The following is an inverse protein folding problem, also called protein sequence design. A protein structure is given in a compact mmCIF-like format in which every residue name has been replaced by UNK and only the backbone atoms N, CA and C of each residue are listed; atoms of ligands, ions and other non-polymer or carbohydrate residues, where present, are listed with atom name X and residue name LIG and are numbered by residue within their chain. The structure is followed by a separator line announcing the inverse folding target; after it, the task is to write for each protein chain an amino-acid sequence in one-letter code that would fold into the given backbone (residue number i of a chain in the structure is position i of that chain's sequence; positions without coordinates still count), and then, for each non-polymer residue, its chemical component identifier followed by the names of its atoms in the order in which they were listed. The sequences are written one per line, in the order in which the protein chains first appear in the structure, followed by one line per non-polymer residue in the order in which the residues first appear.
data_IF_991129650108
#
_entry.id   IF_991129650108
#
_cell.length_a   1.000
_cell.length_b   1.000
_cell.length_c   1.000
_cell.angle_alpha   90.00
_cell.angle_beta   90.00
_cell.angle_gamma   90.00
#
_symmetry.space_group_name_H-M   'P 1'
#
loop_
_entity.id
_entity.type
_entity.pdbx_description
1 polymer ?
#
# COMPACT_ATOMS: atom_id res chain seq x y z
N UNK A 1 30.38 52.54 -40.28
CA UNK A 1 29.67 51.73 -39.14
C UNK A 1 29.82 50.05 -40.16
N UNK A 2 31.04 49.49 -39.81
CA UNK A 2 31.71 48.35 -40.78
C UNK A 2 30.95 46.70 -40.21
N UNK A 3 30.46 46.31 -40.80
CA UNK A 3 29.66 44.91 -40.82
C UNK A 3 30.80 43.98 -40.58
N UNK A 4 31.17 43.66 -39.69
CA UNK A 4 32.68 42.11 -39.91
C UNK A 4 30.98 40.93 -40.51
N UNK A 5 32.03 40.45 -41.50
CA UNK A 5 31.08 38.94 -41.92
C UNK A 5 32.27 37.80 -40.91
N UNK A 6 31.09 37.18 -40.38
CA UNK A 6 31.69 35.91 -39.82
C UNK A 6 31.48 34.55 -40.49
N UNK A 7 32.50 33.75 -40.95
CA UNK A 7 32.56 32.42 -41.99
C UNK A 7 31.41 31.46 -41.22
N UNK A 8 30.58 30.94 -41.98
CA UNK A 8 29.91 29.64 -41.98
C UNK A 8 31.11 28.39 -41.60
N UNK A 9 31.02 27.67 -40.85
CA UNK A 9 32.05 26.45 -40.21
C UNK A 9 30.63 25.40 -40.61
N UNK A 10 30.98 24.23 -41.73
CA UNK A 10 30.83 23.17 -42.44
C UNK A 10 30.72 22.12 -41.40
N UNK A 11 30.13 21.84 -40.95
CA UNK A 11 29.60 20.04 -40.18
C UNK A 11 29.92 19.26 -41.04
N UNK A 12 30.93 18.77 -41.03
CA UNK A 12 31.70 17.44 -41.27
C UNK A 12 30.27 16.04 -40.80
N UNK A 13 29.47 15.18 -41.48
CA UNK A 13 29.26 14.29 -41.52
C UNK A 13 29.85 13.46 -40.96
N UNK A 14 30.26 12.76 -40.29
CA UNK A 14 31.20 11.03 -39.98
C UNK A 14 29.62 9.79 -40.17
N UNK A 15 29.68 9.21 -41.19
CA UNK A 15 29.06 8.00 -41.41
C UNK A 15 29.67 6.90 -40.34
N UNK A 16 29.73 6.41 -39.71
CA UNK A 16 30.38 5.18 -38.47
C UNK A 16 29.23 3.98 -39.28
N UNK A 17 29.20 3.42 -40.03
CA UNK A 17 28.91 2.04 -40.47
C UNK A 17 29.37 0.81 -39.01
N UNK A 18 27.63 1.36 -38.18
CA UNK A 18 27.80 -0.06 -37.01
C UNK A 18 27.06 -1.29 -37.87
N UNK A 19 28.11 -2.29 -37.68
CA UNK A 19 27.91 -3.76 -38.03
C UNK A 19 27.24 -4.43 -37.02
N UNK A 20 25.87 -4.56 -36.69
CA UNK A 20 25.18 -5.31 -36.40
C UNK A 20 25.27 -6.53 -35.95
N UNK A 21 25.55 -7.37 -34.89
CA UNK A 21 26.13 -8.44 -34.86
C UNK A 21 24.81 -9.03 -34.14
N UNK A 22 24.12 -9.78 -35.12
CA UNK A 22 22.98 -10.47 -34.94
C UNK A 22 23.48 -11.42 -34.08
N UNK A 23 23.64 -11.88 -32.95
CA UNK A 23 23.48 -13.01 -32.01
C UNK A 23 22.28 -13.67 -32.28
N UNK A 24 22.44 -15.05 -33.09
CA UNK A 24 21.32 -15.49 -33.15
C UNK A 24 20.69 -16.26 -31.72
N UNK A 25 20.17 -15.65 -30.79
CA UNK A 25 19.28 -16.31 -30.16
C UNK A 25 18.39 -17.56 -30.20
N UNK A 26 19.20 -18.85 -30.21
CA UNK A 26 18.39 -19.63 -30.76
C UNK A 26 16.90 -20.20 -29.79
N UNK A 27 15.70 -20.65 -30.43
CA UNK A 27 14.30 -20.35 -30.00
C UNK A 27 13.88 -21.36 -28.80
N UNK A 28 14.03 -20.80 -27.29
CA UNK A 28 14.13 -21.49 -26.82
C UNK A 28 11.91 -22.20 -26.78
N UNK A 29 11.96 -23.21 -27.53
CA UNK A 29 10.43 -23.54 -28.00
C UNK A 29 9.40 -24.58 -26.92
N UNK A 30 9.80 -24.50 -25.71
CA UNK A 30 9.21 -25.17 -25.02
C UNK A 30 8.29 -24.72 -24.63
N UNK A 31 7.23 -25.24 -24.41
CA UNK A 31 5.25 -25.05 -24.53
C UNK A 31 4.90 -24.79 -23.39
N UNK A 32 4.67 -23.18 -23.88
CA UNK A 32 3.86 -22.49 -22.60
C UNK A 32 3.34 -23.07 -21.75
N UNK A 33 2.84 -23.05 -20.62
CA UNK A 33 1.75 -23.82 -19.79
C UNK A 33 0.67 -22.54 -20.07
N UNK A 34 -0.86 -23.31 -20.24
CA UNK A 34 -1.81 -23.15 -20.49
C UNK A 34 -2.01 -21.37 -18.99
N UNK A 35 -2.31 -20.12 -19.64
CA UNK A 35 -2.62 -19.07 -19.09
C UNK A 35 -3.75 -19.36 -17.95
N UNK A 36 -3.88 -19.21 -16.71
CA UNK A 36 -5.11 -19.22 -16.06
C UNK A 36 -5.74 -17.61 -16.20
N UNK A 37 -7.65 -17.99 -16.05
CA UNK A 37 -8.24 -16.69 -15.85
C UNK A 37 -7.89 -15.79 -15.39
N UNK A 38 -7.54 -16.21 -13.93
CA UNK A 38 -7.07 -14.77 -13.09
C UNK A 38 -5.78 -14.22 -13.99
N UNK A 39 -5.05 -14.59 -14.12
CA UNK A 39 -3.92 -13.97 -14.88
C UNK A 39 -4.17 -12.79 -15.85
N UNK A 40 -5.17 -13.84 -17.04
CA UNK A 40 -5.31 -12.99 -18.01
C UNK A 40 -6.19 -11.67 -17.56
N UNK A 41 -7.33 -12.04 -16.72
CA UNK A 41 -7.70 -10.96 -16.08
C UNK A 41 -6.73 -9.89 -15.39
N UNK A 42 -6.10 -10.05 -15.12
CA UNK A 42 -4.77 -9.11 -13.90
C UNK A 42 -3.79 -8.25 -15.08
N UNK A 43 -3.39 -9.18 -15.98
CA UNK A 43 -2.92 -8.78 -17.18
C UNK A 43 -3.10 -7.51 -18.21
N UNK A 44 -4.92 -7.79 -18.12
CA UNK A 44 -5.90 -6.95 -19.07
C UNK A 44 -6.23 -5.73 -17.76
N UNK A 45 -6.65 -5.57 -16.82
CA UNK A 45 -6.28 -4.56 -15.87
C UNK A 45 -5.31 -3.53 -15.63
N UNK A 46 -3.97 -4.65 -15.86
CA UNK A 46 -3.10 -4.30 -15.62
C UNK A 46 -2.53 -3.35 -16.94
N UNK A 47 -3.24 -3.79 -18.16
CA UNK A 47 -3.03 -2.85 -19.45
C UNK A 47 -4.00 -1.79 -19.22
N UNK A 48 -5.20 -1.91 -18.56
CA UNK A 48 -5.94 -0.78 -18.83
C UNK A 48 -5.36 0.34 -18.13
N UNK A 49 -5.08 -0.14 -16.37
CA UNK A 49 -4.33 1.00 -15.72
C UNK A 49 -3.40 1.46 -16.01
N UNK A 50 -2.56 0.89 -16.59
CA UNK A 50 -1.12 1.12 -17.20
C UNK A 50 -1.47 2.27 -18.68
N UNK A 51 -2.23 2.79 -18.93
CA UNK A 51 -2.87 3.78 -19.88
C UNK A 51 -3.95 3.15 -21.24
N UNK A 52 -4.26 2.54 -21.16
CA UNK A 52 -4.93 1.88 -22.09
C UNK A 52 -6.56 2.72 -22.61
N UNK A 53 -7.04 2.57 -23.90
CA UNK A 53 -8.37 3.20 -24.23
C UNK A 53 -9.55 3.59 -23.11
N UNK A 54 -9.50 2.67 -22.35
CA UNK A 54 -11.23 3.03 -20.93
C UNK A 54 -10.55 3.98 -20.07
N UNK A 55 -9.57 4.42 -20.13
CA UNK A 55 -9.36 5.33 -18.74
C UNK A 55 -10.14 6.92 -19.48
N UNK A 56 -10.65 7.30 -18.01
CA UNK A 56 -11.47 9.11 -18.08
C UNK A 56 -10.86 9.78 -17.50
N UNK A 57 -9.74 9.53 -16.77
CA UNK A 57 -8.92 10.30 -15.94
C UNK A 57 -7.32 9.58 -15.61
N UNK A 58 -6.65 10.59 -15.03
CA UNK A 58 -5.33 10.39 -14.52
C UNK A 58 -4.80 10.88 -13.56
N UNK A 59 -4.41 10.22 -12.55
CA UNK A 59 -3.91 10.55 -10.83
C UNK A 59 -2.74 11.05 -11.01
N UNK A 60 -1.84 11.82 -10.72
CA UNK A 60 -0.27 12.36 -10.48
C UNK A 60 0.50 11.47 -9.32
N UNK A 61 0.58 10.19 -8.40
CA UNK A 61 1.53 10.10 -7.77
C UNK A 61 2.80 9.54 -7.34
N UNK A 62 3.34 10.38 -6.25
CA UNK A 62 4.12 9.83 -5.86
C UNK A 62 4.87 8.42 -5.66
N UNK A 63 5.59 8.35 -6.41
CA UNK A 63 6.36 6.96 -5.80
C UNK A 63 7.10 6.55 -4.71
N UNK A 64 7.57 5.43 -4.28
CA UNK A 64 7.71 5.45 -2.67
C UNK A 64 9.07 6.61 -2.34
N UNK A 65 8.96 6.67 -0.95
CA UNK A 65 10.09 7.75 -0.76
C UNK A 65 11.34 6.83 -0.63
N UNK A 66 12.98 7.22 -0.74
CA UNK A 66 13.80 6.23 -0.19
C UNK A 66 13.99 6.90 1.18
N UNK A 67 14.98 6.09 1.77
CA UNK A 67 15.17 5.87 3.27
C UNK A 67 15.83 7.05 3.49
N UNK A 68 16.59 8.46 2.40
CA UNK A 68 16.75 9.62 2.84
C UNK A 68 15.29 10.61 2.77
N UNK A 69 13.97 9.67 2.40
CA UNK A 69 13.32 10.79 2.16
C UNK A 69 12.98 11.31 0.83
N UNK A 70 13.68 11.28 0.00
CA UNK A 70 13.28 11.72 -1.16
C UNK A 70 12.21 10.84 -2.10
N UNK A 71 11.23 11.41 -3.26
CA UNK A 71 10.66 10.58 -3.85
C UNK A 71 11.56 9.82 -5.13
N UNK A 72 11.10 8.71 -5.62
CA UNK A 72 11.81 8.15 -7.05
C UNK A 72 11.31 9.07 -7.71
N UNK A 73 10.18 9.99 -7.90
CA UNK A 73 9.44 10.75 -8.96
C UNK A 73 8.10 10.27 -8.99
N UNK A 74 6.82 11.45 -9.06
CA UNK A 74 5.80 10.88 -9.75
C UNK A 74 5.26 10.15 -10.55
N UNK A 75 4.61 9.33 -11.16
CA UNK A 75 4.05 8.46 -11.61
C UNK A 75 2.69 8.34 -12.08
N UNK A 76 1.85 8.86 -13.54
CA UNK A 76 0.84 8.75 -13.91
C UNK A 76 -0.22 7.33 -13.15
N UNK A 77 -1.03 7.43 -12.89
CA UNK A 77 -1.75 6.10 -12.58
C UNK A 77 -3.30 5.92 -13.78
N UNK A 78 -3.66 5.39 -14.61
CA UNK A 78 -4.73 5.78 -15.64
C UNK A 78 -5.45 5.01 -15.11
N UNK A 79 -6.97 5.62 -14.59
CA UNK A 79 -8.08 5.10 -14.10
C UNK A 79 -9.35 5.49 -15.07
N UNK A 80 -10.58 4.71 -14.32
CA UNK A 80 -11.66 4.88 -14.97
C UNK A 80 -12.76 5.42 -13.68
N UNK A 81 -12.89 6.65 -14.33
CA UNK A 81 -13.44 7.72 -13.13
C UNK A 81 -14.89 7.21 -12.73
N UNK A 82 -15.65 6.79 -13.57
CA UNK A 82 -16.78 6.39 -13.76
C UNK A 82 -16.86 4.96 -12.43
N UNK A 83 -16.39 3.64 -12.92
CA UNK A 83 -15.86 2.77 -12.25
C UNK A 83 -15.90 3.30 -10.78
N UNK A 84 -14.88 4.00 -10.70
CA UNK A 84 -14.24 4.68 -9.10
C UNK A 84 -15.44 5.52 -8.31
N UNK A 85 -16.26 6.59 -8.73
CA UNK A 85 -17.10 7.19 -8.39
C UNK A 85 -18.57 6.22 -7.79
N UNK A 86 -18.61 5.12 -8.96
CA UNK A 86 -20.30 4.20 -8.46
C UNK A 86 -19.67 3.81 -6.73
N UNK A 87 -18.17 3.84 -6.47
CA UNK A 87 -18.16 2.57 -5.03
C UNK A 87 -17.69 3.46 -4.14
N UNK A 88 -17.52 5.33 -4.04
CA UNK A 88 -17.50 5.92 -3.16
C UNK A 88 -17.79 7.36 -3.63
N UNK A 89 -18.36 7.89 -3.33
CA UNK A 89 -19.38 9.54 -3.08
C UNK A 89 -17.60 10.24 -2.64
N UNK A 90 -16.71 9.58 -1.61
CA UNK A 90 -15.23 10.77 -1.67
C UNK A 90 -14.55 10.51 -2.75
N UNK A 91 -14.52 9.46 -3.46
CA UNK A 91 -13.60 9.54 -4.51
C UNK A 91 -14.69 10.41 -6.16
N UNK A 92 -15.71 10.08 -5.68
CA UNK A 92 -16.64 11.52 -6.85
C UNK A 92 -16.19 13.08 -6.40
N UNK A 93 -15.96 13.10 -4.65
CA UNK A 93 -15.53 14.56 -4.68
C UNK A 93 -13.98 14.96 -4.88
N UNK A 94 -13.16 13.62 -4.73
CA UNK A 94 -11.69 13.77 -5.19
C UNK A 94 -11.74 14.38 -6.59
N UNK A 95 -12.27 13.41 -7.86
CA UNK A 95 -12.11 13.62 -8.68
C UNK A 95 -12.86 14.73 -9.27
N UNK A 96 -13.95 15.07 -8.77
CA UNK A 96 -14.66 17.08 -8.81
C UNK A 96 -13.88 18.07 -8.33
N UNK A 97 -12.99 17.75 -7.54
CA UNK A 97 -11.61 18.79 -6.71
C UNK A 97 -12.35 18.79 -5.26
N UNK A 98 -13.49 18.88 -4.97
CA UNK A 98 -14.38 19.21 -3.60
C UNK A 98 -13.63 18.23 -2.61
N UNK A 99 -12.72 17.65 -2.77
CA UNK A 99 -11.77 16.88 -1.56
C UNK A 99 -10.33 16.64 -1.89
N UNK A 100 -9.61 17.44 -0.77
CA UNK A 100 -8.17 17.79 -1.11
C UNK A 100 -7.70 16.80 -0.11
N UNK A 101 -6.86 15.97 -0.63
CA UNK A 101 -6.18 14.87 0.14
C UNK A 101 -5.02 15.31 0.87
N UNK A 102 -5.16 16.00 2.18
CA UNK A 102 -4.48 16.67 2.61
C UNK A 102 -3.16 15.25 2.77
N UNK A 103 -1.95 15.54 3.10
CA UNK A 103 -0.66 14.67 3.81
C UNK A 103 -1.37 14.50 5.29
N UNK A 104 -1.68 13.46 6.23
CA UNK A 104 -1.66 13.13 7.46
C UNK A 104 -0.55 13.57 8.35
N UNK A 105 0.72 13.01 7.48
CA UNK A 105 2.05 13.17 8.40
C UNK A 105 2.41 11.71 8.85
N UNK A 106 2.07 10.36 8.23
CA UNK A 106 2.06 9.26 8.36
C UNK A 106 3.39 9.12 7.54
N UNK A 107 4.41 8.59 8.03
CA UNK A 107 5.87 8.60 7.52
C UNK A 107 6.34 6.80 7.51
N UNK A 108 5.75 6.36 8.54
CA UNK A 108 5.83 4.81 8.95
C UNK A 108 5.37 3.58 8.27
N UNK A 109 5.45 4.24 6.51
CA UNK A 109 4.84 3.22 5.74
C UNK A 109 6.01 2.04 5.36
N UNK A 110 5.38 0.64 6.11
CA UNK A 110 6.46 -0.18 6.19
C UNK A 110 6.53 -0.53 4.87
N UNK A 111 6.70 -0.30 3.03
CA UNK A 111 6.51 -0.89 2.01
C UNK A 111 7.62 0.39 1.35
N UNK A 112 8.80 0.69 2.00
CA UNK A 112 10.13 1.49 1.82
C UNK A 112 10.71 0.79 1.32
N UNK A 113 11.21 -0.84 1.28
CA UNK A 113 12.28 -1.07 0.59
C UNK A 113 11.66 -1.54 -0.61
N UNK A 114 13.50 -1.04 -0.99
CA UNK A 114 13.97 -1.04 -2.75
C UNK A 114 13.15 -2.49 -3.86
N UNK A 115 12.10 -2.34 -4.33
CA UNK A 115 12.26 -3.46 -5.54
C UNK A 115 12.92 -3.06 -6.17
N UNK A 116 14.52 -3.96 -6.60
CA UNK A 116 15.39 -3.02 -7.23
C UNK A 116 15.20 -3.34 -8.95
N UNK A 117 13.53 -3.66 -9.34
CA UNK A 117 13.93 -3.82 -10.52
C UNK A 117 13.13 -3.17 -11.59
N UNK A 118 12.56 -1.89 -10.79
CA UNK A 118 11.61 -1.04 -11.21
C UNK A 118 12.88 0.09 -11.99
N UNK A 119 14.02 -0.54 -12.75
CA UNK A 119 14.86 0.25 -13.69
C UNK A 119 14.42 1.01 -14.91
N UNK A 120 12.98 0.98 -14.67
CA UNK A 120 12.50 1.12 -16.65
C UNK A 120 12.78 2.50 -17.09
N UNK A 121 13.45 2.71 -17.75
CA UNK A 121 13.91 3.96 -18.07
C UNK A 121 12.44 4.72 -18.90
N UNK A 122 11.70 4.57 -18.34
CA UNK A 122 10.30 5.46 -18.44
C UNK A 122 10.50 6.82 -18.53
N UNK A 123 10.62 7.82 -19.24
CA UNK A 123 10.66 9.36 -19.51
C UNK A 123 9.94 9.94 -18.27
N UNK A 124 9.92 10.61 -17.63
CA UNK A 124 9.71 11.11 -16.10
C UNK A 124 8.35 12.04 -17.18
N UNK A 125 7.11 11.81 -16.26
CA UNK A 125 6.32 12.68 -17.17
C UNK A 125 6.30 14.20 -17.40
N UNK A 126 6.20 14.95 -18.08
CA UNK A 126 6.45 16.16 -18.15
C UNK A 126 4.98 16.64 -17.38
N UNK A 127 5.16 17.16 -16.57
CA UNK A 127 4.20 17.85 -15.52
C UNK A 127 4.01 19.30 -15.86
N UNK A 128 2.53 19.15 -16.70
CA UNK A 128 1.83 20.30 -16.80
C UNK A 128 1.78 20.89 -15.66
N UNK A 129 2.06 22.41 -16.00
CA UNK A 129 1.88 23.17 -14.73
C UNK A 129 0.52 23.52 -13.80
N UNK A 130 -0.09 22.62 -13.85
CA UNK A 130 -1.57 22.77 -13.41
C UNK A 130 -1.99 21.49 -12.77
N UNK A 131 -1.34 20.20 -12.88
CA UNK A 131 -1.16 18.66 -12.12
C UNK A 131 -0.50 18.42 -10.72
N UNK A 132 -1.65 18.95 -10.42
CA UNK A 132 -2.06 18.30 -8.75
C UNK A 132 -0.80 16.67 -8.35
N UNK A 133 0.40 16.87 -7.77
CA UNK A 133 0.49 15.48 -7.27
C UNK A 133 -0.14 14.83 -6.20
N UNK A 134 -1.08 14.49 -5.93
CA UNK A 134 -1.76 13.48 -4.74
C UNK A 134 -0.41 12.80 -3.72
N UNK A 135 -0.83 13.23 -2.48
CA UNK A 135 0.47 12.81 -1.73
C UNK A 135 -0.01 12.11 -0.85
N UNK A 136 -1.10 11.39 -0.84
CA UNK A 136 -1.68 10.88 0.08
C UNK A 136 -1.43 9.40 -0.66
N UNK A 137 -0.80 8.45 0.44
CA UNK A 137 -0.37 7.41 -0.32
C UNK A 137 0.67 7.22 -1.92
N UNK A 138 1.13 5.73 -1.72
CA UNK A 138 1.95 5.47 -3.04
C UNK A 138 1.47 5.00 -3.89
N UNK A 139 2.18 5.45 -5.18
CA UNK A 139 1.24 4.75 -6.48
C UNK A 139 1.15 3.12 -6.07
N UNK A 140 1.56 2.27 -5.87
CA UNK A 140 1.25 0.84 -5.52
C UNK A 140 0.24 0.70 -4.70
N UNK A 141 -0.01 1.51 -3.74
CA UNK A 141 -1.42 1.30 -2.49
C UNK A 141 -2.75 2.12 -3.52
N UNK A 142 -2.44 3.63 -4.09
CA UNK A 142 -3.70 3.10 -5.16
C UNK A 142 -3.91 2.41 -6.29
N UNK A 143 -2.61 1.86 -6.91
CA UNK A 143 -2.85 0.64 -7.70
C UNK A 143 -3.37 -0.46 -6.88
N UNK A 144 -3.11 -0.90 -5.89
CA UNK A 144 -3.60 -1.80 -5.00
C UNK A 144 -5.09 -1.53 -4.83
N UNK A 145 -5.71 -0.42 -4.47
CA UNK A 145 -7.13 0.14 -4.27
C UNK A 145 -7.92 0.14 -5.72
N UNK A 146 -7.51 0.38 -6.62
CA UNK A 146 -8.02 0.20 -8.36
C UNK A 146 -8.28 -0.65 -8.67
N UNK A 147 -7.49 -1.80 -8.27
CA UNK A 147 -7.46 -3.27 -8.54
C UNK A 147 -8.54 -3.75 -7.99
N UNK A 148 -8.53 -3.48 -6.49
CA UNK A 148 -9.83 -3.83 -5.55
C UNK A 148 -11.16 -3.11 -5.98
N UNK A 149 -11.16 -2.14 -6.40
CA UNK A 149 -12.38 -1.23 -6.83
C UNK A 149 -12.96 -2.20 -8.13
N UNK A 150 -12.11 -2.49 -9.06
CA UNK A 150 -12.52 -2.85 -10.33
C UNK A 150 -13.02 -4.57 -10.23
N UNK A 151 -13.05 -5.29 -9.04
CA UNK A 151 -13.44 -6.18 -8.85
C UNK A 151 -14.16 -6.67 -7.14
N UNK A 152 -15.04 -7.57 -7.13
CA UNK A 152 -15.82 -7.31 -6.22
C UNK A 152 -15.03 -8.77 -4.83
N UNK A 153 -13.90 -8.87 -5.26
CA UNK A 153 -13.35 -9.69 -4.10
C UNK A 153 -11.73 -8.87 -4.16
N UNK A 154 -11.41 -8.11 -2.99
CA UNK A 154 -10.03 -7.51 -2.99
C UNK A 154 -9.00 -8.63 -2.27
N UNK A 155 -9.35 -9.50 -1.95
CA UNK A 155 -8.10 -10.07 -1.32
C UNK A 155 -7.52 -11.38 -2.76
N UNK A 156 -8.28 -11.37 -4.16
CA UNK A 156 -7.65 -12.39 -4.60
C UNK A 156 -6.37 -11.97 -5.34
N UNK A 157 -6.41 -10.64 -5.10
CA UNK A 157 -4.77 -10.30 -5.89
C UNK A 157 -4.10 -8.90 -5.49
N UNK A 158 -4.52 -8.80 -4.26
CA UNK A 158 -3.33 -7.71 -3.38
C UNK A 158 -2.84 -8.93 -2.47
N UNK A 159 -1.30 -8.59 -2.62
CA UNK A 159 -0.52 -9.32 -1.46
C UNK A 159 0.30 -8.22 -0.80
N UNK A 160 -0.24 -8.77 0.59
CA UNK A 160 0.23 -7.44 1.49
C UNK A 160 1.57 -7.68 2.22
N UNK A 161 2.49 -6.85 1.92
CA UNK A 161 4.01 -7.14 2.89
C UNK A 161 4.08 -7.36 4.09
N UNK A 162 5.17 -7.62 4.62
CA UNK A 162 5.16 -8.42 5.98
C UNK A 162 5.48 -6.64 6.91
N UNK A 163 4.64 -6.55 8.28
CA UNK A 163 4.77 -5.68 8.82
C UNK A 163 5.74 -4.87 9.55
N UNK A 164 6.64 -6.30 9.84
CA UNK A 164 8.01 -5.80 10.62
C UNK A 164 9.09 -6.23 9.28
N UNK A 165 10.28 -5.33 8.73
CA UNK A 165 11.21 -5.59 8.05
C UNK A 165 11.92 -6.75 8.73
N UNK A 166 12.32 -6.67 9.49
CA UNK A 166 13.14 -6.93 10.51
C UNK A 166 12.79 -8.49 10.87
N UNK A 167 11.48 -9.09 10.72
CA UNK A 167 11.09 -10.81 10.34
C UNK A 167 10.77 -10.68 9.41
N UNK A 168 11.18 -10.26 8.48
CA UNK A 168 11.76 -11.28 7.54
C UNK A 168 12.51 -12.13 7.42
N UNK A 169 12.75 -13.30 7.27
CA UNK A 169 13.98 -14.67 6.76
C UNK A 169 14.56 -13.82 6.16
N UNK A 170 15.71 -14.04 6.93
CA UNK A 170 17.12 -14.10 6.09
C UNK A 170 17.09 -14.76 5.23
N UNK A 171 17.36 -14.27 3.56
CA UNK A 171 17.13 -15.08 2.33
C UNK A 171 18.15 -16.34 2.40
N UNK A 172 19.06 -16.44 3.35
CA UNK A 172 20.04 -17.25 3.36
C UNK A 172 19.43 -18.74 4.02
N UNK A 173 18.14 -18.78 4.64
CA UNK A 173 18.09 -19.61 5.66
C UNK A 173 16.43 -20.24 4.92
N UNK A 174 15.60 -19.08 4.24
CA UNK A 174 14.95 -19.77 2.83
C UNK A 174 15.35 -21.24 2.19
N UNK A 175 15.17 -22.20 3.12
CA UNK A 175 14.26 -23.28 2.10
C UNK A 175 12.71 -22.34 1.90
N UNK A 176 13.41 -21.71 0.10
CA UNK A 176 12.61 -21.75 -1.14
C UNK A 176 12.00 -23.27 -0.57
N UNK A 177 11.04 -23.34 -0.26
CA UNK A 177 9.73 -24.25 -1.19
C UNK A 177 9.68 -23.91 -2.16
N UNK A 178 10.92 -24.28 -3.04
CA UNK A 178 11.28 -24.12 -4.55
C UNK A 178 9.85 -24.39 -5.28
N UNK A 179 8.52 -23.77 -5.20
CA UNK A 179 8.14 -23.20 -6.13
C UNK A 179 9.29 -22.42 -6.97
N UNK A 180 9.69 -23.25 -7.83
CA UNK A 180 11.08 -22.67 -8.39
C UNK A 180 10.22 -21.41 -9.21
N UNK A 181 11.52 -20.64 -10.01
CA UNK A 181 11.35 -19.58 -10.94
C UNK A 181 10.40 -19.65 -12.27
N UNK A 182 9.26 -20.50 -11.82
CA UNK A 182 8.14 -20.86 -12.85
C UNK A 182 7.12 -19.45 -11.82
N UNK A 183 6.95 -18.81 -12.74
CA UNK A 183 5.70 -18.06 -13.32
C UNK A 183 4.37 -17.96 -12.82
N UNK A 184 4.34 -17.45 -11.98
CA UNK A 184 3.12 -17.05 -11.31
C UNK A 184 3.18 -15.88 -11.06
N UNK A 185 3.99 -15.35 -10.54
CA UNK A 185 4.69 -13.88 -9.61
C UNK A 185 3.87 -12.70 -10.57
N UNK A 186 3.59 -12.81 -11.74
CA UNK A 186 3.01 -11.67 -12.91
C UNK A 186 1.71 -11.31 -12.39
N UNK A 187 0.41 -11.67 -11.65
CA UNK A 187 -0.66 -11.47 -11.20
C UNK A 187 -1.28 -11.37 -9.54
N UNK A 188 -0.17 -10.00 -9.09
CA UNK A 188 -0.73 -9.44 -7.61
C UNK A 188 0.07 -7.82 -7.64
N UNK A 189 -0.96 -7.52 -6.74
CA UNK A 189 -0.08 -6.12 -6.63
C UNK A 189 0.11 -6.09 -5.28
N UNK A 190 1.22 -6.00 -5.30
CA UNK A 190 2.14 -5.94 -3.66
C UNK A 190 1.91 -4.47 -2.57
N UNK A 191 1.24 -4.27 -1.72
CA UNK A 191 1.03 -3.30 -1.08
C UNK A 191 1.19 -3.18 0.56
N UNK A 192 1.86 -2.22 0.83
CA UNK A 192 1.34 -2.43 2.71
C UNK A 192 0.17 -2.12 3.26
N UNK A 193 -0.68 -3.28 3.93
CA UNK A 193 -2.14 -3.58 4.63
C UNK A 193 -2.26 -2.11 5.22
N UNK A 194 -1.51 -1.51 6.13
CA UNK A 194 -1.69 -0.38 6.71
C UNK A 194 -1.93 0.71 6.21
N UNK A 195 -1.15 0.76 4.77
CA UNK A 195 -1.33 2.30 3.60
C UNK A 195 -2.80 1.77 3.30
N UNK A 196 -3.20 0.65 2.20
CA UNK A 196 -4.47 0.21 2.14
C UNK A 196 -5.61 1.02 2.69
N UNK A 197 -5.08 0.41 4.42
CA UNK A 197 -6.29 0.47 5.12
C UNK A 197 -6.48 2.12 5.35
N UNK A 198 -5.40 2.88 5.51
CA UNK A 198 -5.85 4.38 5.61
C UNK A 198 -6.16 4.96 4.54
N UNK A 199 -6.16 4.15 3.04
CA UNK A 199 -6.55 5.21 1.67
C UNK A 199 -8.27 4.90 2.03
N UNK A 200 -8.71 3.22 2.30
CA UNK A 200 -9.38 3.29 2.08
C UNK A 200 -10.87 3.45 3.31
N UNK A 201 -10.23 3.91 4.33
CA UNK A 201 -10.92 4.78 5.50
C UNK A 201 -10.90 6.13 4.97
N UNK A 202 -10.03 6.82 4.19
CA UNK A 202 -10.03 7.96 3.56
C UNK A 202 -11.18 7.83 2.47
N UNK A 203 -11.49 7.01 1.85
CA UNK A 203 -12.69 6.74 0.74
C UNK A 203 -14.15 6.21 1.36
N UNK A 204 -14.26 5.92 2.63
CA UNK A 204 -15.35 5.26 3.00
C UNK A 204 -15.03 3.64 2.25
N UNK A 205 -14.41 2.70 2.08
CA UNK A 205 -14.13 1.96 1.64
C UNK A 205 -14.58 0.63 2.74
N UNK A 206 -15.50 0.77 2.91
CA UNK A 206 -15.60 -0.59 4.16
C UNK A 206 -15.35 -2.09 4.02
N UNK A 207 -15.61 -2.59 2.71
CA UNK A 207 -14.82 -3.80 2.06
C UNK A 207 -13.25 -3.51 2.44
N UNK A 208 -12.90 -2.84 1.39
CA UNK A 208 -11.42 -2.62 1.41
C UNK A 208 -10.59 -2.75 2.67
N UNK A 209 -11.41 -1.94 3.79
CA UNK A 209 -10.88 -1.55 4.91
C UNK A 209 -10.89 -2.88 5.91
N UNK A 210 -11.96 -3.83 5.60
CA UNK A 210 -11.57 -4.88 5.91
C UNK A 210 -10.85 -6.10 5.85
N UNK A 211 -10.85 -5.95 4.22
CA UNK A 211 -9.61 -7.17 3.63
C UNK A 211 -8.02 -6.65 4.00
N UNK A 212 -7.77 -5.11 3.80
CA UNK A 212 -6.86 -4.32 4.84
C UNK A 212 -6.57 -4.77 6.31
N UNK A 213 -7.57 -4.96 6.89
CA UNK A 213 -7.64 -4.86 8.47
C UNK A 213 -7.11 -6.35 8.76
N UNK A 214 -7.72 -7.36 7.80
CA UNK A 214 -7.53 -9.11 7.82
C UNK A 214 -6.22 -9.09 7.84
N UNK A 215 -5.92 -8.44 6.44
CA UNK A 215 -4.20 -8.46 5.60
C UNK A 215 -3.18 -7.99 7.19
N UNK A 216 -3.89 -7.05 7.72
CA UNK A 216 -2.73 -6.72 9.19
C UNK A 216 -3.04 -7.52 10.11
N UNK A 217 -3.81 -8.50 10.62
CA UNK A 217 -4.09 -9.47 11.76
C UNK A 217 -3.24 -10.59 11.24
N UNK A 218 -3.60 -11.19 10.20
CA UNK A 218 -2.49 -12.15 9.44
C UNK A 218 -1.12 -11.97 9.67
N UNK A 219 -0.98 -10.84 9.85
CA UNK A 219 0.41 -10.36 9.68
C UNK A 219 1.43 -10.18 11.04
N UNK A 220 0.67 -9.59 12.39
CA UNK A 220 0.42 -9.63 13.47
C UNK A 220 1.45 -11.18 14.05
N UNK A 221 2.66 -11.14 14.62
CA UNK A 221 3.33 -12.02 15.27
C UNK A 221 3.88 -11.53 16.66
N UNK A 222 3.72 -12.08 18.00
CA UNK A 222 4.31 -12.05 19.34
C UNK A 222 5.30 -11.31 19.24
N UNK A 223 6.38 -10.86 18.32
CA UNK A 223 7.12 -10.26 17.99
C UNK A 223 7.18 -9.39 17.73
N UNK A 224 6.04 -8.45 17.10
CA UNK A 224 6.03 -7.86 16.88
C UNK A 224 5.03 -6.53 17.12
N UNK A 225 3.55 -7.66 17.71
CA UNK A 225 2.30 -7.35 18.00
C UNK A 225 2.64 -5.40 19.11
N UNK A 226 3.52 -5.59 20.22
CA UNK A 226 3.97 -4.96 21.12
C UNK A 226 3.93 -3.17 20.14
N UNK A 227 5.10 -3.64 19.16
CA UNK A 227 5.56 -2.41 18.66
C UNK A 227 4.51 -1.92 17.71
N UNK A 228 3.90 -2.82 16.74
CA UNK A 228 2.91 -2.49 16.07
C UNK A 228 1.65 -1.82 17.01
N UNK A 229 1.10 -2.24 17.66
CA UNK A 229 -0.07 -1.62 19.05
C UNK A 229 0.24 0.01 19.45
N UNK A 230 1.82 0.48 19.47
CA UNK A 230 2.48 1.61 20.39
C UNK A 230 3.39 2.35 19.23
N UNK A 231 2.63 1.68 17.83
CA UNK A 231 3.15 2.37 16.59
C UNK A 231 2.33 3.48 16.13
N UNK A 232 2.50 4.42 15.77
CA UNK A 232 2.07 5.57 15.12
C UNK A 232 0.60 5.35 14.00
N UNK A 233 1.02 4.41 13.44
CA UNK A 233 -0.61 3.94 12.58
C UNK A 233 -1.40 3.35 13.74
N UNK A 234 -1.49 2.55 14.12
CA UNK A 234 -2.58 2.45 15.54
C UNK A 234 -3.76 3.04 16.16
N UNK A 235 -2.89 3.81 17.02
CA UNK A 235 -3.55 5.46 17.56
C UNK A 235 -4.55 5.86 16.82
N UNK A 236 -4.42 5.95 15.38
CA UNK A 236 -5.05 6.71 14.56
C UNK A 236 -6.44 5.80 13.93
N UNK A 237 -6.43 4.52 14.35
CA UNK A 237 -7.47 3.47 13.48
C UNK A 237 -7.90 2.98 14.28
N UNK A 238 -9.15 3.37 15.42
CA UNK A 238 -10.04 2.96 16.59
C UNK A 238 -10.13 1.22 16.66
N UNK A 239 -10.48 1.14 15.57
CA UNK A 239 -10.61 -0.45 14.77
C UNK A 239 -9.39 -1.24 14.75
N UNK A 240 -8.35 -0.59 14.40
CA UNK A 240 -7.05 -1.61 14.46
C UNK A 240 -6.22 -1.94 16.08
N UNK A 241 -7.13 -0.56 16.62
CA UNK A 241 -6.33 -0.60 18.23
C UNK A 241 -7.51 -1.89 18.72
N UNK A 242 -8.75 -1.70 18.86
CA UNK A 242 -9.57 -2.80 19.17
C UNK A 242 -8.86 -4.17 18.83
N UNK A 243 -8.83 -4.41 17.85
CA UNK A 243 -8.19 -5.52 16.92
C UNK A 243 -7.23 -6.44 17.55
N UNK A 244 -5.60 -5.00 17.82
CA UNK A 244 -4.65 -5.55 17.98
C UNK A 244 -4.70 -5.57 19.58
N UNK A 245 -5.49 -4.92 20.58
CA UNK A 245 -5.39 -5.26 22.22
C UNK A 245 -6.04 -6.28 22.01
N UNK A 246 -6.95 -6.67 21.21
CA UNK A 246 -7.43 -8.22 21.78
C UNK A 246 -6.40 -9.23 21.38
N UNK A 247 -5.67 -9.37 20.63
CA UNK A 247 -4.51 -10.32 20.14
C UNK A 247 -3.75 -10.22 21.39
N UNK A 248 -3.45 -8.94 21.90
CA UNK A 248 -2.16 -8.84 22.70
C UNK A 248 -2.56 -9.33 24.20
N UNK A 249 -4.18 -9.12 24.28
CA UNK A 249 -4.24 -10.20 25.28
C UNK A 249 -4.73 -11.27 25.52
N UNK A 250 -4.89 -11.97 24.13
CA UNK A 250 -5.01 -13.60 23.80
C UNK A 250 -3.46 -14.09 24.05
N UNK A 251 -2.25 -13.44 23.43
CA UNK A 251 -1.06 -13.53 23.52
C UNK A 251 0.27 -13.28 24.82
N UNK A 252 -0.56 -12.49 25.98
CA UNK A 252 0.25 -12.27 26.72
C UNK A 252 0.86 -12.90 27.70
N UNK A 253 0.57 -14.61 27.44
CA UNK A 253 1.12 -15.60 27.90
C UNK A 253 2.98 -15.68 27.21
N UNK A 254 3.15 -15.36 26.01
CA UNK A 254 4.10 -15.84 24.99
C UNK A 254 4.98 -14.84 25.67
N UNK A 255 6.41 -15.52 25.85
CA UNK A 255 7.32 -14.90 25.70
C UNK A 255 7.81 -13.67 25.42
N UNK A 256 7.90 -13.94 24.44
CA UNK A 256 8.50 -12.50 22.88
C UNK A 256 7.42 -11.12 23.17
N UNK A 257 5.94 -11.67 23.40
CA UNK A 257 5.11 -10.41 24.33
C UNK A 257 5.77 -10.10 25.71
N UNK A 258 6.11 -10.96 26.49
CA UNK A 258 6.35 -10.19 27.88
C UNK A 258 7.31 -9.05 27.97
N UNK A 259 8.87 -9.93 27.24
CA UNK A 259 9.89 -9.15 27.09
C UNK A 259 9.86 -8.14 26.03
N UNK A 260 8.64 -7.64 25.56
CA UNK A 260 8.44 -6.71 24.65
C UNK A 260 8.17 -5.73 26.00
N UNK A 261 6.85 -6.28 26.14
CA UNK A 261 6.21 -4.95 27.39
C UNK A 261 6.85 -4.92 28.13
N UNK A 262 7.68 -5.21 29.22
CA UNK A 262 8.67 -5.27 30.45
C UNK A 262 10.16 -4.05 29.53
N UNK A 263 10.26 -4.29 28.39
CA UNK A 263 10.80 -2.78 27.94
C UNK A 263 10.30 -1.72 27.63
N UNK A 264 9.25 -1.92 27.29
CA UNK A 264 8.01 -0.83 26.92
C UNK A 264 7.75 -0.14 28.42
N UNK A 265 7.28 -0.80 29.41
CA UNK A 265 6.65 -0.15 30.46
C UNK A 265 7.75 1.22 31.18
N UNK A 266 8.97 0.55 31.21
CA UNK A 266 9.72 2.04 31.58
C UNK A 266 9.87 3.36 30.35
N UNK A 267 9.58 2.94 29.29
CA UNK A 267 9.52 4.17 27.90
C UNK A 267 8.22 4.38 28.58
N UNK A 268 7.55 4.05 28.34
CA UNK A 268 5.83 4.65 28.91
C UNK A 268 5.73 5.42 29.60
N UNK A 269 6.29 4.85 31.53
CA UNK A 269 6.81 5.67 31.99
C UNK A 269 7.41 7.21 31.95
N UNK A 270 8.00 7.34 31.14
CA UNK A 270 8.74 8.25 30.55
C UNK A 270 7.85 9.41 29.73
N UNK A 271 6.89 8.57 29.16
CA UNK A 271 6.15 9.76 28.54
C UNK A 271 7.11 9.86 27.24
N UNK A 272 7.07 8.67 26.54
CA UNK A 272 7.91 8.86 25.14
C UNK A 272 6.67 7.97 24.16
N UNK A 273 5.47 7.80 24.42
CA UNK A 273 4.16 7.69 23.76
C UNK A 273 3.28 8.44 24.17
N UNK A 274 3.09 9.10 23.65
CA UNK A 274 1.83 10.49 23.66
C UNK A 274 0.74 9.78 23.67
N UNK A 275 0.04 8.82 23.01
CA UNK A 275 -1.01 8.09 22.17
C UNK A 275 -0.87 7.07 23.31
N UNK A 276 -0.32 6.66 23.97
CA UNK A 276 -0.36 5.63 25.28
C UNK A 276 -1.65 5.02 25.92
N UNK A 277 -2.05 6.84 26.19
CA UNK A 277 -3.52 6.43 27.55
C UNK A 277 -4.66 5.69 26.52
N UNK A 278 -4.92 6.08 24.99
CA UNK A 278 -5.77 5.56 24.24
C UNK A 278 -5.95 3.55 24.53
N UNK A 279 -4.48 3.70 23.87
CA UNK A 279 -4.26 2.47 24.10
C UNK A 279 -4.63 1.05 25.31
N UNK A 280 -4.34 2.13 26.59
CA UNK A 280 -4.43 1.59 27.84
C UNK A 280 -5.68 1.29 28.14
N UNK A 281 -6.60 2.53 27.38
CA UNK A 281 -7.76 2.80 27.68
C UNK A 281 -8.82 1.84 27.22
N UNK A 282 -8.30 1.04 26.12
CA UNK A 282 -9.00 0.14 25.26
C UNK A 282 -10.16 -0.73 26.13
N UNK A 283 -11.53 -0.97 26.32
CA UNK A 283 -12.00 -1.80 27.21
C UNK A 283 -11.65 -3.35 26.99
N UNK A 284 -11.35 -3.72 28.43
CA UNK A 284 -10.58 -5.55 27.80
C UNK A 284 -11.93 -5.91 28.13
N UNK A 285 -11.64 -7.60 27.80
CA UNK A 285 -12.74 -7.98 27.34
C UNK A 285 -13.87 -8.46 28.72
N UNK A 286 -13.61 -8.02 29.73
CA UNK A 286 -14.55 -7.51 30.68
C UNK A 286 -15.19 -6.21 30.87
N UNK A 287 -14.79 -5.65 30.26
CA UNK A 287 -15.79 -4.19 30.37
C UNK A 287 -16.91 -4.07 28.61
N UNK A 288 -16.26 -5.30 28.13
CA UNK A 288 -17.83 -5.27 26.68
C UNK A 288 -18.36 -6.86 27.28
N UNK A 289 -19.68 -6.85 27.17
CA UNK A 289 -20.26 -7.61 27.59
C UNK A 289 -20.49 -8.94 26.47
N UNK A 290 -19.85 -10.15 27.03
CA UNK A 290 -19.60 -11.35 26.89
C UNK A 290 -20.39 -11.20 25.33
N UNK A 291 -20.20 -11.77 24.14
CA UNK A 291 -20.57 -11.86 23.49
C UNK A 291 -21.56 -12.99 23.46
N UNK A 292 -22.56 -12.53 22.80
CA UNK A 292 -23.79 -13.40 22.97
C UNK A 292 -23.37 -14.69 22.33
N UNK A 293 -23.61 -15.93 23.13
CA UNK A 293 -23.27 -17.38 22.49
C UNK A 293 -23.55 -17.51 20.99
N UNK A 294 -24.19 -17.39 20.60
CA UNK A 294 -24.51 -17.17 18.68
C UNK A 294 -24.04 -15.88 18.57
N UNK A 295 -23.28 -14.97 18.96
CA UNK A 295 -22.83 -14.13 18.12
C UNK A 295 -21.31 -14.92 16.71
N UNK A 296 -22.26 -15.51 15.54
CA UNK A 296 -21.17 -15.76 14.64
C UNK A 296 -19.90 -14.91 14.18
N UNK A 297 -18.25 -15.54 13.53
CA UNK A 297 -17.85 -14.24 13.33
C UNK A 297 -18.31 -13.16 12.90
N UNK A 298 -17.27 -11.88 13.06
CA UNK A 298 -17.62 -10.52 12.88
C UNK A 298 -18.19 -11.06 11.43
N UNK A 299 -19.10 -10.48 11.14
CA UNK A 299 -19.66 -10.12 8.90
C UNK A 299 -19.17 -8.52 8.67
N UNK A 300 -19.08 -8.93 8.04
CA UNK A 300 -18.91 -7.52 6.94
C UNK A 300 -19.70 -6.27 7.14
N UNK A 301 -21.11 -6.87 7.92
CA UNK A 301 -21.98 -5.87 8.43
C UNK A 301 -21.56 -5.45 9.69
N UNK A 302 -20.69 -5.87 10.18
CA UNK A 302 -20.36 -5.71 11.92
C UNK A 302 -19.17 -4.03 11.31
N UNK A 303 -18.30 -4.46 10.07
CA UNK A 303 -17.26 -3.00 10.21
C UNK A 303 -18.21 -1.54 10.03
N UNK A 304 -19.34 -1.92 9.58
CA UNK A 304 -20.52 -0.25 8.89
C UNK A 304 -20.80 0.68 10.71
N UNK A 305 -20.84 -0.61 11.46
CA UNK A 305 -21.45 0.14 13.11
C UNK A 305 -20.04 0.77 13.48
N UNK A 306 -20.41 1.77 13.81
CA UNK A 306 -19.17 2.72 14.76
C UNK A 306 -18.97 2.31 15.78
N UNK A 307 -18.44 1.99 16.67
CA UNK A 307 -18.24 1.87 18.11
C UNK A 307 -18.98 2.33 18.91
N UNK A 308 -20.49 2.51 19.23
CA UNK A 308 -21.05 3.30 20.17
C UNK A 308 -20.18 3.87 21.49
N UNK A 309 -19.47 3.45 21.50
CA UNK A 309 -18.10 3.58 23.22
C UNK A 309 -17.45 5.13 22.62
N UNK A 310 -16.85 4.71 21.81
CA UNK A 310 -15.25 5.79 21.09
C UNK A 310 -16.23 6.88 20.75
N UNK A 311 -17.38 7.41 20.75
CA UNK A 311 -17.93 8.73 20.14
C UNK A 311 -17.89 9.53 21.48
N UNK A 312 -17.66 8.96 22.84
CA UNK A 312 -18.23 10.07 23.91
C UNK A 312 -17.09 10.74 24.54
N UNK A 313 -15.63 10.18 24.83
CA UNK A 313 -14.33 10.78 25.09
C UNK A 313 -12.67 10.90 24.81
N UNK A 314 -12.58 10.33 23.29
CA UNK A 314 -11.49 9.73 22.70
C UNK A 314 -11.15 10.83 22.01
N UNK A 315 -11.40 11.54 21.35
CA UNK A 315 -10.78 12.39 19.79
C UNK A 315 -11.75 13.34 19.80
N UNK A 316 -10.43 14.81 19.96
CA UNK A 316 -11.33 16.16 19.33
C UNK A 316 -11.40 15.65 17.81
N UNK A 317 -12.51 16.69 17.48
CA UNK A 317 -12.88 16.50 16.18
C UNK A 317 -11.73 17.20 15.21
N UNK A 318 -10.66 16.89 14.69
CA UNK A 318 -10.08 17.20 13.75
C UNK A 318 -10.28 17.77 12.70
#
# INVERSE_FOLDING_TARGET
MSFSTQPLKRKRTAHDANVSSQSSSMCDSSPKKPRTRQEVMFETMDRLISGGDYNTAKVLLDTRRTKDGRSYGPRWLSVNKELLTVQSKELQKFFDGDLVLEDDGYHEDSDLEEDEDESSSGSQPKVEEETQVVKFGAYKTWKALVFSLYQDNPSSFIEYKALDPRTRPEPDDEVSISLGPSQVHGSRVVCSPKSLYRLAVKFHLSNICFSACTGIKERLTPQNIVDQLFGDFTWRYPKVIVMQTQLLSEWRAKHDVKVALEKLYPELAKGKYPNSAAMMRVPTNNDFPAPPRNAGPLTDSDWDQEPVVVRRRLFPRW
#
